data_IF_831587575626
#
_entry.id   IF_831587575626
#
_cell.length_a   1.000
_cell.length_b   1.000
_cell.length_c   1.000
_cell.angle_alpha   90.00
_cell.angle_beta   90.00
_cell.angle_gamma   90.00
#
_symmetry.space_group_name_H-M   'P 1'
#
loop_
_entity.id
_entity.type
_entity.pdbx_description
1 polymer ?
#
# COMPACT_ATOMS: atom_id res chain seq x y z
N UNK A 1 4.37 21.48 2.11
CA UNK A 1 5.60 20.77 1.34
C UNK A 1 7.38 21.82 1.63
N UNK A 2 7.04 23.30 2.06
CA UNK A 2 8.24 24.26 2.36
C UNK A 2 8.82 23.10 3.94
N UNK A 3 8.65 22.70 4.42
CA UNK A 3 9.02 21.88 5.20
C UNK A 3 10.09 20.82 4.99
N UNK A 4 9.80 20.24 4.00
CA UNK A 4 10.59 19.01 3.45
C UNK A 4 11.94 19.44 2.74
N UNK A 5 12.32 20.47 2.07
CA UNK A 5 13.73 20.36 1.66
C UNK A 5 14.83 20.12 2.62
N UNK A 6 14.49 20.47 3.98
CA UNK A 6 15.53 20.42 5.03
C UNK A 6 15.72 18.55 5.65
N UNK A 7 14.86 17.90 4.97
CA UNK A 7 15.02 16.90 5.49
C UNK A 7 13.72 15.62 4.58
N UNK A 8 13.48 15.08 3.53
CA UNK A 8 12.58 14.60 3.10
C UNK A 8 11.76 13.63 4.01
N UNK A 9 13.45 12.98 4.17
CA UNK A 9 12.78 11.34 4.76
C UNK A 9 12.18 11.86 6.27
N UNK A 10 12.92 12.63 6.99
CA UNK A 10 12.39 12.71 8.62
C UNK A 10 11.33 13.47 8.52
N UNK A 11 11.05 13.98 7.79
CA UNK A 11 9.32 14.75 7.66
C UNK A 11 8.44 14.34 6.62
N UNK A 12 8.72 12.67 6.61
CA UNK A 12 8.02 12.10 5.44
C UNK A 12 6.44 11.96 6.30
N UNK A 13 4.88 12.40 5.72
CA UNK A 13 3.97 12.80 6.43
C UNK A 13 3.01 10.87 6.86
N UNK A 14 3.55 10.49 6.32
CA UNK A 14 3.13 8.74 6.38
C UNK A 14 4.21 8.25 7.45
N UNK A 15 5.46 8.24 7.29
CA UNK A 15 5.66 7.69 8.25
C UNK A 15 6.89 7.98 9.65
N UNK A 16 6.61 9.48 9.69
CA UNK A 16 6.64 10.40 11.03
C UNK A 16 5.72 11.91 10.98
N UNK A 17 4.63 11.13 10.95
CA UNK A 17 3.32 12.45 11.21
C UNK A 17 3.74 13.04 11.69
N UNK A 18 4.16 13.16 13.12
CA UNK A 18 4.27 14.14 14.04
C UNK A 18 5.50 15.07 14.08
N UNK A 19 6.33 14.69 13.15
CA UNK A 19 7.93 15.34 12.80
C UNK A 19 7.28 16.25 11.88
N UNK A 20 6.61 15.78 10.76
CA UNK A 20 5.64 16.44 10.12
C UNK A 20 4.82 17.82 10.12
N UNK A 21 4.52 17.31 11.38
CA UNK A 21 2.92 18.72 11.89
C UNK A 21 4.19 19.45 12.63
N UNK A 22 5.25 18.97 13.65
CA UNK A 22 6.17 19.99 14.00
C UNK A 22 7.10 20.82 13.41
N UNK A 23 7.35 20.39 12.25
CA UNK A 23 8.12 21.38 11.55
C UNK A 23 7.21 21.87 10.72
N UNK A 24 5.47 21.54 10.29
CA UNK A 24 5.19 22.19 9.22
C UNK A 24 4.93 23.66 10.23
N UNK A 25 4.17 23.28 11.80
CA UNK A 25 4.06 24.56 12.39
C UNK A 25 4.97 25.53 12.20
N UNK A 26 6.24 25.04 12.73
CA UNK A 26 7.73 26.19 12.70
C UNK A 26 7.51 26.79 11.60
N UNK A 27 7.42 26.05 10.44
CA UNK A 27 7.68 27.32 9.22
C UNK A 27 6.71 27.76 9.10
N UNK A 28 5.24 27.53 9.68
CA UNK A 28 4.33 28.76 9.77
C UNK A 28 4.62 29.68 10.73
N UNK A 29 4.93 29.56 12.34
CA UNK A 29 5.53 30.30 12.86
C UNK A 29 6.63 31.91 12.50
N UNK A 30 7.34 31.10 11.46
CA UNK A 30 8.39 31.84 10.64
C UNK A 30 7.84 32.62 9.65
N UNK A 31 6.26 32.03 8.97
CA UNK A 31 6.03 32.52 8.41
C UNK A 31 5.05 34.01 8.87
N UNK A 32 4.68 34.16 9.96
CA UNK A 32 3.83 35.07 11.20
C UNK A 32 5.07 35.85 11.22
N UNK A 33 6.10 35.53 12.17
CA UNK A 33 7.38 36.46 12.42
C UNK A 33 7.71 37.59 11.26
N UNK A 34 8.23 36.97 10.38
CA UNK A 34 8.36 37.39 8.84
C UNK A 34 7.42 38.13 8.28
N UNK A 35 5.80 38.24 8.80
CA UNK A 35 4.99 39.22 8.23
C UNK A 35 4.50 38.73 6.84
N UNK A 36 4.78 37.11 6.24
CA UNK A 36 3.97 36.85 5.53
C UNK A 36 2.28 36.09 5.51
N UNK A 37 2.13 36.19 6.81
CA UNK A 37 0.69 35.76 7.35
C UNK A 37 -0.02 36.43 8.49
N UNK A 38 -0.50 36.34 8.86
CA UNK A 38 -0.83 37.04 10.27
C UNK A 38 -1.33 36.44 11.26
N UNK A 39 -1.03 36.35 12.34
CA UNK A 39 -1.10 35.34 13.64
C UNK A 39 -2.27 34.54 13.59
N UNK A 40 -3.48 35.05 13.31
CA UNK A 40 -4.96 34.29 13.24
C UNK A 40 -5.17 33.04 12.26
N UNK A 41 -4.72 33.85 10.94
CA UNK A 41 -4.13 32.60 9.55
C UNK A 41 -3.12 31.40 9.97
N UNK A 42 -1.69 32.19 10.77
CA UNK A 42 -1.07 30.63 11.12
C UNK A 42 -1.27 29.74 12.06
N UNK A 43 -2.46 30.67 13.12
CA UNK A 43 -3.13 29.55 13.71
C UNK A 43 -3.84 29.01 13.81
N UNK A 44 -5.15 29.25 12.64
CA UNK A 44 -6.18 28.56 11.60
C UNK A 44 -5.01 26.78 11.13
N UNK A 45 -3.85 27.51 10.51
CA UNK A 45 -3.31 26.69 9.22
C UNK A 45 -2.94 25.42 10.27
N UNK A 46 -2.37 25.96 11.17
CA UNK A 46 -1.82 24.97 12.67
C UNK A 46 -2.75 24.06 13.10
N UNK A 47 -4.05 24.41 13.16
CA UNK A 47 -5.07 23.74 13.82
C UNK A 47 -5.43 22.86 12.48
N UNK A 48 -5.42 22.65 11.37
CA UNK A 48 -5.64 21.75 10.15
C UNK A 48 -4.64 20.31 10.14
N UNK A 49 -4.98 19.38 9.69
CA UNK A 49 -4.77 17.84 9.54
C UNK A 49 -3.94 18.38 8.33
N UNK A 50 -2.63 17.71 8.45
CA UNK A 50 -1.54 17.76 7.23
C UNK A 50 -2.62 17.33 5.50
N UNK A 51 -3.40 16.52 5.53
CA UNK A 51 -4.12 16.81 4.78
C UNK A 51 -3.49 15.99 3.86
N UNK A 52 -2.71 15.10 3.73
CA UNK A 52 -1.62 13.91 2.80
C UNK A 52 -2.73 13.16 2.30
N UNK A 53 -3.02 13.02 1.22
CA UNK A 53 -3.37 11.88 0.07
C UNK A 53 -2.76 11.01 -0.02
N UNK A 54 -2.68 9.87 0.05
CA UNK A 54 -2.01 8.68 -0.47
C UNK A 54 -1.78 8.22 -2.16
N UNK A 55 -0.99 8.50 -2.27
CA UNK A 55 -0.40 8.19 -3.74
C UNK A 55 -0.38 6.87 -3.70
N UNK A 56 -1.57 6.22 -4.28
CA UNK A 56 -1.81 4.80 -4.53
C UNK A 56 -0.23 4.19 -4.97
N UNK A 57 0.37 3.64 -4.81
CA UNK A 57 1.37 2.55 -5.05
C UNK A 57 1.25 1.85 -5.77
N UNK A 58 1.77 1.85 -7.50
CA UNK A 58 1.44 0.92 -8.25
C UNK A 58 0.78 1.43 -9.53
N UNK A 59 1.85 0.63 -10.66
CA UNK A 59 1.37 1.32 -12.28
C UNK A 59 -0.29 1.21 -12.49
N UNK A 60 -0.69 2.53 -12.65
CA UNK A 60 -2.44 2.77 -13.46
C UNK A 60 -2.68 1.44 -14.13
N UNK A 61 -2.21 0.37 -14.37
CA UNK A 61 -2.40 -0.68 -14.93
C UNK A 61 -2.56 -2.38 -14.04
N UNK A 62 -4.11 -1.56 -13.21
CA UNK A 62 -4.53 -2.83 -12.79
C UNK A 62 -4.59 -4.44 -13.64
N UNK A 63 -3.98 -5.10 -12.79
CA UNK A 63 -3.48 -6.53 -13.85
C UNK A 63 -2.40 -6.79 -14.56
N UNK A 64 -1.67 -5.27 -14.90
CA UNK A 64 -0.33 -5.54 -15.72
C UNK A 64 0.51 -5.65 -15.32
N UNK A 65 0.91 -5.55 -14.25
CA UNK A 65 2.38 -5.89 -13.53
C UNK A 65 3.38 -6.92 -14.10
N UNK A 66 3.31 -7.76 -14.45
CA UNK A 66 3.97 -8.76 -15.17
C UNK A 66 4.10 -8.26 -16.67
N UNK A 67 3.44 -7.56 -17.31
CA UNK A 67 3.19 -6.97 -19.00
C UNK A 67 4.67 -5.69 -18.59
N UNK A 68 3.98 -5.08 -17.22
CA UNK A 68 4.41 -3.97 -17.34
C UNK A 68 6.23 -4.02 -16.89
N UNK A 69 6.13 -5.22 -16.62
CA UNK A 69 8.21 -5.48 -16.16
C UNK A 69 8.26 -6.14 -17.49
N UNK A 70 7.73 -6.66 -18.05
CA UNK A 70 8.41 -7.46 -19.49
C UNK A 70 9.04 -5.82 -20.32
N UNK A 71 7.67 -4.80 -20.34
CA UNK A 71 7.90 -3.67 -21.09
C UNK A 71 9.64 -3.09 -20.76
N UNK A 72 9.31 -2.75 -19.42
CA UNK A 72 10.81 -2.42 -18.93
C UNK A 72 12.06 -3.15 -19.06
N UNK A 73 12.17 -4.72 -19.00
CA UNK A 73 13.04 -5.19 -19.69
C UNK A 73 13.45 -4.87 -20.71
N UNK A 74 12.44 -4.91 -21.71
CA UNK A 74 12.69 -4.88 -23.40
C UNK A 74 13.48 -3.52 -23.83
N UNK A 75 12.92 -1.90 -22.58
CA UNK A 75 13.27 -0.43 -22.68
C UNK A 75 15.19 -0.73 -22.17
N UNK A 76 15.54 -1.22 -20.89
CA UNK A 76 16.86 -1.66 -20.80
C UNK A 76 17.20 -2.58 -22.08
N UNK A 77 17.07 -3.17 -21.92
CA UNK A 77 17.46 -4.03 -23.04
C UNK A 77 18.21 -3.58 -24.54
N UNK A 78 17.31 -2.45 -24.81
CA UNK A 78 16.88 -1.46 -26.54
C UNK A 78 17.84 -0.14 -26.30
N UNK A 79 17.91 0.64 -24.56
CA UNK A 79 18.20 1.69 -24.70
C UNK A 79 18.85 2.13 -23.29
N UNK A 80 19.37 1.00 -22.79
CA UNK A 80 20.17 1.09 -21.67
C UNK A 80 19.36 0.79 -20.09
N UNK A 81 19.63 1.56 -19.06
CA UNK A 81 19.26 2.10 -17.60
C UNK A 81 18.86 3.43 -17.79
N UNK A 82 19.74 4.29 -17.67
CA UNK A 82 19.66 5.45 -17.86
C UNK A 82 18.78 6.31 -18.83
N UNK A 83 18.56 5.36 -20.18
CA UNK A 83 17.37 5.95 -21.07
C UNK A 83 15.83 5.76 -20.37
N UNK A 84 15.85 4.49 -19.64
CA UNK A 84 14.49 3.99 -18.91
C UNK A 84 14.03 5.50 -17.83
N UNK A 85 15.21 5.61 -16.72
CA UNK A 85 15.16 5.95 -15.32
C UNK A 85 14.94 7.61 -15.68
N UNK A 86 16.07 8.28 -16.54
CA UNK A 86 16.07 9.42 -16.76
C UNK A 86 15.73 10.30 -17.95
N UNK A 87 15.55 9.30 -19.14
CA UNK A 87 15.14 9.76 -20.33
C UNK A 87 13.82 10.48 -20.63
N UNK A 88 12.90 10.52 -19.50
CA UNK A 88 11.47 10.79 -19.48
C UNK A 88 10.79 9.81 -20.79
N UNK A 89 10.87 8.98 -21.06
CA UNK A 89 10.10 8.30 -21.58
C UNK A 89 8.27 7.97 -21.58
N UNK A 90 7.79 8.54 -22.94
CA UNK A 90 6.68 8.16 -22.83
C UNK A 90 6.38 6.65 -23.75
N UNK A 91 5.42 5.25 -23.04
CA UNK A 91 5.36 4.12 -24.24
C UNK A 91 4.72 3.66 -24.17
N UNK A 92 4.48 3.42 -25.43
CA UNK A 92 2.27 2.97 -25.56
C UNK A 92 2.84 1.85 -26.36
N UNK A 93 2.13 0.76 -25.57
CA UNK A 93 2.11 -0.72 -25.96
C UNK A 93 0.73 -0.97 -26.15
N UNK A 94 0.90 -2.56 -26.88
CA UNK A 94 0.00 -3.37 -27.58
C UNK A 94 -1.15 -3.79 -26.41
N UNK A 95 -0.97 -3.78 -24.99
CA UNK A 95 -1.71 -4.16 -23.65
C UNK A 95 -3.12 -3.54 -24.05
N UNK A 96 -4.32 -4.59 -24.01
CA UNK A 96 -5.58 -3.78 -23.93
C UNK A 96 -5.77 -4.57 -22.09
N UNK A 97 -6.00 -3.39 -21.46
CA UNK A 97 -6.64 -3.84 -19.97
C UNK A 97 -7.57 -4.74 -19.92
N UNK A 98 -8.69 -4.48 -20.49
CA UNK A 98 -9.59 -5.58 -20.61
C UNK A 98 -9.68 -6.87 -20.76
N UNK A 99 -8.83 -7.23 -21.74
CA UNK A 99 -8.56 -8.40 -22.25
C UNK A 99 -7.27 -9.48 -21.04
N UNK A 100 -6.48 -8.08 -21.01
CA UNK A 100 -5.60 -8.37 -19.57
C UNK A 100 -6.61 -9.14 -18.38
N UNK A 101 -7.44 -8.56 -18.06
CA UNK A 101 -7.90 -8.61 -16.59
C UNK A 101 -8.74 -9.69 -17.38
N UNK A 102 -9.85 -10.15 -18.34
CA UNK A 102 -10.15 -11.37 -18.27
C UNK A 102 -8.91 -12.86 -18.36
N UNK A 103 -7.89 -12.61 -19.06
CA UNK A 103 -6.76 -13.10 -18.92
C UNK A 103 -6.08 -13.74 -17.44
N UNK A 104 -6.07 -12.72 -16.74
CA UNK A 104 -5.69 -13.07 -15.29
C UNK A 104 -6.70 -14.00 -14.51
N UNK A 105 -8.17 -13.40 -14.33
CA UNK A 105 -9.34 -14.21 -14.26
C UNK A 105 -9.28 -15.78 -14.25
N UNK A 106 -9.10 -15.94 -15.79
CA UNK A 106 -8.79 -17.48 -16.27
C UNK A 106 -7.68 -18.12 -15.42
N UNK A 107 -6.63 -17.47 -15.71
CA UNK A 107 -5.71 -18.14 -15.22
C UNK A 107 -5.92 -18.18 -13.64
N UNK A 108 -5.86 -17.11 -12.85
CA UNK A 108 -6.49 -17.56 -11.37
C UNK A 108 -7.46 -18.70 -11.37
N UNK A 109 -8.57 -18.54 -12.14
CA UNK A 109 -9.15 -19.85 -11.83
C UNK A 109 -8.86 -21.02 -12.11
N UNK A 110 -8.28 -20.78 -12.98
CA UNK A 110 -7.60 -22.26 -13.41
C UNK A 110 -6.75 -22.98 -12.86
N UNK A 111 -5.90 -21.96 -11.94
CA UNK A 111 -5.03 -22.65 -10.82
C UNK A 111 -6.00 -23.11 -9.67
N UNK A 112 -6.64 -22.02 -8.69
CA UNK A 112 -7.47 -22.64 -7.43
C UNK A 112 -8.17 -23.39 -7.94
N UNK A 113 -8.76 -23.99 -8.85
CA UNK A 113 -9.29 -24.92 -9.66
C UNK A 113 -8.42 -26.36 -9.63
N UNK A 114 -7.92 -26.30 -10.01
CA UNK A 114 -6.00 -27.23 -10.27
C UNK A 114 -5.99 -27.63 -8.65
N UNK A 115 -5.61 -26.66 -7.45
CA UNK A 115 -5.17 -26.69 -6.40
C UNK A 115 -6.51 -27.20 -5.26
N UNK A 116 -7.39 -26.72 -5.49
CA UNK A 116 -8.62 -27.55 -4.50
C UNK A 116 -8.84 -28.64 -5.43
N UNK A 117 -9.29 -29.41 -6.01
CA UNK A 117 -9.02 -30.62 -6.67
C UNK A 117 -8.20 -31.91 -6.04
N UNK A 118 -7.00 -31.30 -5.33
CA UNK A 118 -6.32 -32.02 -4.60
C UNK A 118 -5.92 -32.11 -3.02
N UNK A 119 -7.01 -31.20 -2.66
CA UNK A 119 -7.12 -31.14 -1.03
C UNK A 119 -6.78 -30.44 -0.39
N UNK A 120 -7.03 -30.16 0.87
CA UNK A 120 -6.41 -29.10 1.89
C UNK A 120 -4.96 -29.21 2.06
N UNK A 121 -3.81 -28.18 2.30
CA UNK A 121 -2.34 -28.26 2.30
C UNK A 121 -1.88 -27.79 3.75
N UNK A 122 -2.79 -27.67 4.22
CA UNK A 122 -2.89 -27.03 5.86
C UNK A 122 -3.09 -25.17 6.01
N UNK A 123 -2.53 -24.36 7.23
CA UNK A 123 -2.90 -23.71 6.73
C UNK A 123 -1.66 -22.43 6.38
N UNK A 124 -1.88 -21.19 5.97
CA UNK A 124 -0.53 -20.44 5.96
C UNK A 124 0.28 -20.39 7.07
N UNK A 125 -0.12 -20.54 7.92
CA UNK A 125 0.94 -20.48 9.55
C UNK A 125 0.40 -20.56 10.61
N UNK A 126 0.70 -20.46 11.66
CA UNK A 126 0.15 -20.76 12.91
C UNK A 126 0.42 -19.45 14.19
N UNK A 127 -0.90 -18.99 14.69
CA UNK A 127 -1.07 -17.71 15.33
C UNK A 127 -1.60 -18.40 17.00
N UNK A 128 -0.74 -17.56 18.01
CA UNK A 128 -1.62 -18.10 19.18
C UNK A 128 -2.18 -16.87 19.33
N UNK A 129 -3.73 -17.33 19.74
CA UNK A 129 -5.20 -16.96 19.90
C UNK A 129 -5.33 -16.44 21.07
N UNK A 130 -4.45 -16.79 22.01
CA UNK A 130 -4.65 -16.79 23.60
C UNK A 130 -4.10 -14.80 23.97
N UNK A 131 -3.66 -14.19 23.05
CA UNK A 131 -3.17 -12.78 23.02
C UNK A 131 -3.67 -12.25 21.81
N UNK A 132 -3.09 -11.20 21.79
CA UNK A 132 -3.30 -10.14 20.96
C UNK A 132 -2.92 -10.79 19.42
N UNK A 133 -3.88 -11.62 18.73
CA UNK A 133 -3.64 -12.26 17.66
C UNK A 133 -3.55 -11.47 16.45
N UNK A 134 -4.23 -10.52 16.68
CA UNK A 134 -4.58 -9.04 15.45
C UNK A 134 -2.67 -8.46 14.75
N UNK A 135 -1.95 -8.19 15.77
CA UNK A 135 -0.28 -7.90 15.66
C UNK A 135 -0.16 -9.15 14.20
N UNK A 136 0.27 -10.53 15.08
CA UNK A 136 1.20 -11.50 14.10
C UNK A 136 0.05 -11.75 12.71
N UNK A 137 -1.60 -12.21 12.46
CA UNK A 137 -2.02 -11.92 11.36
C UNK A 137 -1.47 -10.67 10.69
N UNK A 138 -2.00 -9.46 11.30
CA UNK A 138 -1.70 -8.40 10.27
C UNK A 138 0.24 -8.69 9.54
N UNK A 139 0.45 -9.13 10.25
CA UNK A 139 2.37 -9.69 9.39
C UNK A 139 2.51 -10.50 8.74
N UNK A 140 1.59 -11.57 8.72
CA UNK A 140 1.43 -12.73 7.72
C UNK A 140 1.52 -11.92 6.33
N UNK A 141 1.90 -12.06 5.15
CA UNK A 141 2.27 -11.18 3.75
C UNK A 141 0.74 -12.05 3.15
N UNK A 142 -0.31 -11.18 3.09
CA UNK A 142 -1.42 -11.58 2.45
C UNK A 142 -0.84 -12.15 0.67
N UNK A 143 -1.89 -12.78 -0.24
CA UNK A 143 -1.57 -13.48 -1.53
C UNK A 143 -2.20 -12.44 -2.53
N UNK A 144 -1.41 -11.67 -2.40
CA UNK A 144 -1.37 -10.58 -3.31
C UNK A 144 -2.07 -11.28 -4.57
N UNK A 145 -1.59 -12.33 -5.42
CA UNK A 145 -2.25 -13.00 -6.36
C UNK A 145 -3.32 -13.61 -6.47
N UNK A 146 -4.26 -13.30 -5.70
CA UNK A 146 -5.71 -13.79 -5.66
C UNK A 146 -6.05 -12.52 -4.68
N UNK A 147 -6.71 -11.55 -5.12
CA UNK A 147 -7.18 -10.35 -4.39
C UNK A 147 -8.84 -10.60 -3.98
N UNK A 148 -9.28 -11.50 -4.01
CA UNK A 148 -10.60 -11.81 -3.43
C UNK A 148 -10.60 -12.77 -2.44
N UNK A 149 -9.56 -13.55 -1.88
CA UNK A 149 -8.75 -14.19 -0.31
C UNK A 149 -8.53 -13.17 0.60
N UNK A 150 -9.10 -13.16 1.50
CA UNK A 150 -9.07 -12.74 2.92
C UNK A 150 -8.26 -13.60 3.98
N UNK A 151 -7.07 -13.43 4.48
CA UNK A 151 -6.31 -14.24 5.39
C UNK A 151 -7.34 -14.16 6.33
N UNK A 152 -7.77 -15.25 7.45
CA UNK A 152 -8.15 -15.04 8.72
C UNK A 152 -7.41 -16.41 9.66
N UNK A 153 -7.74 -16.06 11.23
CA UNK A 153 -7.14 -16.75 11.99
C UNK A 153 -8.66 -17.36 12.37
N UNK A 154 -8.43 -18.96 12.85
CA UNK A 154 -8.90 -19.29 13.66
C UNK A 154 -9.16 -19.38 15.34
N UNK A 155 -10.72 -19.03 15.23
CA UNK A 155 -10.38 -18.64 17.00
C UNK A 155 -11.22 -19.56 17.71
N UNK A 156 -11.81 -19.80 17.27
CA UNK A 156 -13.01 -20.86 17.63
C UNK A 156 -13.27 -22.31 16.75
N UNK A 157 -14.13 -23.56 17.15
CA UNK A 157 -14.11 -24.37 16.11
C UNK A 157 -14.85 -25.53 16.77
N UNK A 158 -16.16 -25.68 16.35
CA UNK A 158 -17.33 -26.48 16.97
C UNK A 158 -17.91 -27.22 15.45
N UNK A 159 -18.40 -28.43 16.14
CA UNK A 159 -19.54 -29.26 15.26
C UNK A 159 -20.36 -28.03 14.11
N UNK A 160 -20.87 -27.01 14.57
CA UNK A 160 -21.71 -26.71 14.43
C UNK A 160 -21.31 -24.98 13.22
N UNK A 161 -19.93 -24.85 13.13
CA UNK A 161 -19.72 -23.83 12.82
C UNK A 161 -17.77 -23.47 13.26
N UNK A 162 -17.79 -21.96 12.83
CA UNK A 162 -16.33 -21.92 12.99
C UNK A 162 -16.27 -20.23 12.76
N UNK A 163 -15.59 -19.90 14.01
CA UNK A 163 -15.55 -18.64 14.24
C UNK A 163 -14.16 -17.91 13.63
N UNK A 164 -14.16 -17.23 12.90
CA UNK A 164 -12.86 -16.69 12.28
C UNK A 164 -12.35 -15.10 12.83
N UNK A 165 -11.62 -14.91 12.64
CA UNK A 165 -11.07 -13.62 12.95
C UNK A 165 -10.27 -12.67 11.64
N UNK A 166 -10.69 -11.99 10.80
CA UNK A 166 -10.17 -11.60 9.54
C UNK A 166 -8.58 -10.51 10.33
N UNK A 167 -7.92 -10.50 9.31
CA UNK A 167 -6.40 -9.95 8.82
C UNK A 167 -6.87 -8.71 9.01
N UNK A 168 -6.71 -7.57 9.74
CA UNK A 168 -6.56 -6.45 9.76
C UNK A 168 -5.99 -5.19 8.68
N UNK A 169 -6.21 -4.47 8.42
CA UNK A 169 -6.06 -3.49 6.95
C UNK A 169 -4.67 -2.83 8.30
N UNK A 170 -3.68 -2.71 7.19
CA UNK A 170 -2.95 -1.48 7.30
C UNK A 170 -3.07 -0.32 6.78
N UNK A 171 -3.03 0.70 7.85
CA UNK A 171 -2.21 2.14 7.21
C UNK A 171 -1.51 2.43 6.44
N UNK A 172 -1.35 3.22 5.57
CA UNK A 172 -0.45 3.76 4.46
C UNK A 172 1.09 4.20 5.79
N UNK A 173 0.68 4.27 6.87
CA UNK A 173 1.91 4.76 7.46
C UNK A 173 3.37 3.14 8.09
N UNK A 174 1.88 1.99 7.39
CA UNK A 174 2.14 0.76 7.81
C UNK A 174 1.75 -0.19 9.20
N UNK A 175 0.89 0.89 9.85
CA UNK A 175 0.27 0.43 11.18
C UNK A 175 -0.45 -0.28 11.01
N UNK A 176 -1.49 -1.22 12.08
CA UNK A 176 -2.24 -2.18 11.68
C UNK A 176 -3.72 -1.49 12.34
N UNK A 177 -5.11 -1.20 11.30
CA UNK A 177 -6.13 -0.71 11.90
C UNK A 177 -6.42 -1.35 12.76
N UNK A 178 -6.79 -1.05 13.95
CA UNK A 178 -7.28 -1.02 15.54
C UNK A 178 -8.73 -1.54 15.44
N UNK A 179 -9.77 -1.38 14.27
CA UNK A 179 -11.44 -2.13 14.20
C UNK A 179 -10.25 -3.03 13.65
N UNK A 180 -11.17 -4.34 14.48
CA UNK A 180 -11.13 -5.80 14.05
C UNK A 180 -12.50 -6.70 13.62
#
# INVERSE_FOLDING_TARGET
>A
LASLPKGPNNYHPFKHADRALERRNWVIDQMVENGYVTREEGDKAKAEPLGVTPRRNGSYLFAGEYFTEEVRRQIIARYGENALYEGGLSVRTTLDPKIQLIARKAMQNGLLKYDTLRGYRGPVTHIDVSGDWGVPLGNVKGLEDVPEWALAVVLDSSDTGLSIGLQPARQVSGDIVKER
#
